data_IF_059675227782
#
_entry.id   IF_059675227782
#
_cell.length_a   1.000
_cell.length_b   1.000
_cell.length_c   1.000
_cell.angle_alpha   90.00
_cell.angle_beta   90.00
_cell.angle_gamma   90.00
#
_symmetry.space_group_name_H-M   'P 1'
#
loop_
_entity.id
_entity.type
_entity.pdbx_description
1 polymer ?
#
# COMPACT_ATOMS: atom_id res chain seq x y z
N UNK A 1 -5.79 8.06 -13.79
CA UNK A 1 -5.15 9.07 -13.50
C UNK A 1 -3.73 9.16 -13.67
N UNK A 2 -3.26 8.23 -13.90
CA UNK A 2 -1.70 8.33 -14.20
C UNK A 2 -1.84 8.55 -15.77
N UNK A 3 -0.84 9.29 -15.92
CA UNK A 3 -0.79 10.59 -17.04
C UNK A 3 -1.85 11.55 -17.34
N UNK A 4 -2.17 11.36 -16.58
CA UNK A 4 -3.66 12.35 -17.11
C UNK A 4 -4.86 12.09 -17.90
N UNK A 5 -5.58 13.24 -18.06
CA UNK A 5 -6.82 13.02 -18.97
C UNK A 5 -6.37 12.40 -20.68
N UNK A 6 -5.01 13.14 -21.09
CA UNK A 6 -4.90 12.69 -22.62
C UNK A 6 -3.80 11.49 -22.72
N UNK A 7 -3.37 10.61 -21.55
CA UNK A 7 -2.91 9.92 -22.02
C UNK A 7 -2.87 8.41 -21.37
N UNK A 8 -3.48 7.53 -22.13
CA UNK A 8 -4.49 6.42 -21.29
C UNK A 8 -3.48 5.48 -21.44
N UNK A 9 -2.34 5.17 -21.86
CA UNK A 9 -1.28 3.34 -22.10
C UNK A 9 -0.58 3.63 -20.87
N UNK A 10 -0.21 4.69 -20.01
CA UNK A 10 0.94 4.66 -18.81
C UNK A 10 0.64 3.52 -18.02
N UNK A 11 -0.44 2.53 -18.06
CA UNK A 11 -0.19 1.02 -17.03
C UNK A 11 -0.27 0.11 -18.26
N UNK A 12 0.87 0.24 -18.63
CA UNK A 12 1.02 -1.24 -20.21
C UNK A 12 2.45 -1.78 -19.85
N UNK A 13 2.74 -1.16 -18.91
CA UNK A 13 4.30 -1.71 -18.73
C UNK A 13 4.37 -3.24 -17.87
N UNK A 14 5.11 -3.82 -17.55
CA UNK A 14 5.14 -5.80 -16.58
C UNK A 14 4.71 -5.25 -14.86
N UNK A 15 5.44 -4.07 -14.84
CA UNK A 15 5.07 -4.09 -13.47
C UNK A 15 3.82 -3.04 -12.95
N UNK A 16 2.69 -3.02 -13.38
CA UNK A 16 1.72 -2.12 -13.29
C UNK A 16 0.84 -2.62 -12.20
N UNK A 17 0.26 -1.70 -11.10
CA UNK A 17 -0.78 -2.39 -10.23
C UNK A 17 -2.73 -1.73 -10.66
N UNK A 18 -2.54 -1.63 -12.13
CA UNK A 18 -3.99 -1.44 -12.60
C UNK A 18 -4.73 -1.70 -11.94
N UNK A 19 -4.79 -3.52 -12.10
CA UNK A 19 -5.75 -4.74 -10.99
C UNK A 19 -6.00 -4.37 -9.84
N UNK A 20 -4.94 -3.94 -8.98
CA UNK A 20 -4.71 -3.48 -7.76
C UNK A 20 -5.15 -2.44 -7.65
N UNK A 21 -5.05 -1.57 -8.17
CA UNK A 21 -6.28 -0.25 -7.64
C UNK A 21 -7.75 -0.36 -7.66
N UNK A 22 -8.26 -0.99 -8.85
CA UNK A 22 -9.46 -1.57 -8.51
C UNK A 22 -10.01 -1.95 -7.73
N UNK A 23 -9.49 -3.66 -7.35
CA UNK A 23 -9.59 -4.27 -5.94
C UNK A 23 -10.00 -3.45 -5.13
N UNK A 24 -9.16 -2.41 -4.96
CA UNK A 24 -8.58 -1.34 -3.73
C UNK A 24 -9.77 -0.78 -4.03
N UNK A 25 -10.15 -0.08 -4.84
CA UNK A 25 -11.45 0.86 -5.00
C UNK A 25 -12.82 0.22 -4.70
N UNK A 26 -13.06 -0.95 -4.82
CA UNK A 26 -13.76 -1.86 -4.66
C UNK A 26 -13.83 -1.96 -3.41
N UNK A 27 -12.81 -2.59 -2.25
CA UNK A 27 -13.13 -2.93 -1.07
C UNK A 27 -13.45 -1.48 -0.35
N UNK A 28 -12.57 -0.86 -0.63
CA UNK A 28 -12.49 0.62 0.29
C UNK A 28 -14.25 1.15 0.12
N UNK A 29 -14.81 1.02 -1.31
CA UNK A 29 -16.08 1.19 -1.04
C UNK A 29 -17.32 0.73 -0.21
N UNK A 30 -17.03 -1.07 0.04
CA UNK A 30 -17.41 -1.42 0.70
C UNK A 30 -17.23 -1.57 2.48
N UNK A 31 -16.55 -0.81 2.35
CA UNK A 31 -15.96 -1.19 3.78
C UNK A 31 -17.11 -0.42 5.16
N UNK A 32 -17.70 -1.32 6.21
CA UNK A 32 -18.65 -1.08 6.95
C UNK A 32 -18.14 -0.48 8.67
N UNK A 33 -18.90 -0.05 9.15
CA UNK A 33 -18.25 0.29 11.08
C UNK A 33 -18.54 -0.93 11.34
N UNK A 34 -17.45 -1.51 11.81
CA UNK A 34 -17.05 -2.63 12.92
C UNK A 34 -16.37 -3.87 11.84
N UNK A 35 -16.07 -3.12 10.52
CA UNK A 35 -15.10 -4.02 9.83
C UNK A 35 -13.60 -4.68 10.59
N UNK A 36 -12.71 -4.79 10.02
CA UNK A 36 -11.82 -5.03 10.60
C UNK A 36 -10.67 -5.35 8.99
N UNK A 37 -9.52 -4.76 9.16
CA UNK A 37 -8.70 -5.22 8.04
C UNK A 37 -7.50 -6.76 7.93
N UNK A 38 -8.05 -7.55 9.37
CA UNK A 38 -7.47 -8.62 9.03
C UNK A 38 -8.56 -9.58 8.66
N UNK A 39 -10.37 -9.11 8.58
CA UNK A 39 -11.08 -10.15 8.16
C UNK A 39 -10.93 -10.89 6.60
N UNK A 40 -10.91 -11.70 5.91
CA UNK A 40 -10.78 -11.95 4.70
C UNK A 40 -11.93 -11.07 3.90
N UNK A 41 -11.38 -10.75 2.89
CA UNK A 41 -12.40 -9.89 2.21
C UNK A 41 -11.81 -10.51 0.61
N UNK A 42 -13.01 -11.08 -0.12
CA UNK A 42 -12.78 -11.52 -1.76
C UNK A 42 -13.56 -10.59 -2.40
N UNK A 43 -12.66 -10.59 -3.66
CA UNK A 43 -12.80 -10.12 -5.03
C UNK A 43 -14.12 -10.75 -5.97
N UNK A 44 -15.54 -10.14 -6.40
CA UNK A 44 -15.83 -11.10 -7.42
C UNK A 44 -16.74 -12.46 -6.15
N UNK A 45 -16.73 -12.46 -5.38
CA UNK A 45 -17.34 -14.28 -4.56
C UNK A 45 -18.50 -13.99 -5.26
N UNK A 46 -19.70 -13.34 -5.40
CA UNK A 46 -20.91 -13.29 -5.82
C UNK A 46 -20.86 -13.93 -6.92
N UNK A 47 -19.99 -13.69 -7.77
CA UNK A 47 -20.29 -14.40 -8.85
C UNK A 47 -19.63 -15.79 -8.82
N UNK A 48 -18.86 -16.41 -8.10
CA UNK A 48 -18.18 -17.47 -7.96
C UNK A 48 -19.36 -18.45 -6.96
N UNK A 49 -20.23 -17.66 -6.16
CA UNK A 49 -21.27 -18.35 -5.60
C UNK A 49 -20.88 -18.59 -3.95
N UNK A 50 -20.04 -17.57 -4.07
CA UNK A 50 -19.02 -17.63 -2.39
C UNK A 50 -19.37 -16.70 -1.10
N UNK A 51 -19.69 -16.73 0.11
CA UNK A 51 -19.49 -15.49 0.69
C UNK A 51 -18.19 -14.78 0.87
N UNK A 52 -18.33 -13.73 1.27
CA UNK A 52 -17.74 -12.39 1.00
C UNK A 52 -16.02 -12.62 1.63
N UNK A 53 -16.15 -13.79 2.40
CA UNK A 53 -14.61 -13.92 3.21
C UNK A 53 -13.76 -15.21 2.25
N UNK A 54 -14.64 -15.47 1.29
CA UNK A 54 -14.08 -16.29 0.02
C UNK A 54 -12.97 -15.83 -0.99
N UNK A 55 -11.78 -16.51 -1.55
CA UNK A 55 -11.10 -16.04 -2.66
C UNK A 55 -11.79 -14.67 -3.37
N UNK A 56 -12.84 -15.23 -4.07
CA UNK A 56 -13.55 -14.84 -4.84
C UNK A 56 -12.74 -15.44 -6.53
N UNK A 57 -12.62 -14.34 -7.34
CA UNK A 57 -11.80 -14.63 -8.71
C UNK A 57 -9.86 -14.39 -8.41
N UNK A 58 -9.82 -13.58 -7.60
CA UNK A 58 -8.26 -13.39 -7.31
C UNK A 58 -7.92 -15.52 -6.34
N UNK A 59 -6.39 -15.03 -6.31
CA UNK A 59 -5.74 -16.11 -5.70
C UNK A 59 -5.95 -16.26 -3.94
N UNK A 60 -5.73 -15.33 -3.86
CA UNK A 60 -6.54 -15.30 -1.74
C UNK A 60 -7.53 -13.97 -2.01
N UNK A 61 -8.25 -14.38 -0.61
CA UNK A 61 -8.72 -12.82 -0.10
C UNK A 61 -8.18 -11.59 0.41
N UNK A 62 -8.16 -10.42 0.11
CA UNK A 62 -7.22 -9.26 1.03
C UNK A 62 -7.73 -9.49 2.27
N UNK A 63 -6.08 -9.47 3.43
CA UNK A 63 -6.07 -9.04 4.86
C UNK A 63 -5.14 -8.72 4.68
N UNK A 64 -5.45 -7.76 5.98
CA UNK A 64 -3.77 -7.55 6.84
C UNK A 64 -3.26 -8.52 7.72
N UNK A 65 -4.05 -9.71 7.77
CA UNK A 65 -3.35 -10.79 8.55
C UNK A 65 -2.39 -11.38 7.67
N UNK A 66 -1.51 -11.63 7.66
CA UNK A 66 0.24 -12.57 6.63
C UNK A 66 -0.36 -14.18 6.73
N UNK A 67 -1.11 -14.71 7.67
CA UNK A 67 -1.69 -15.80 7.80
C UNK A 67 -2.84 -16.27 6.65
N UNK A 68 -3.68 -15.14 6.41
CA UNK A 68 -4.79 -15.34 5.37
C UNK A 68 -3.80 -15.01 3.85
N UNK A 69 -3.22 -14.08 3.43
CA UNK A 69 -2.61 -13.35 3.06
C UNK A 69 -1.10 -12.94 2.77
N UNK A 70 -0.50 -14.46 2.90
CA UNK A 70 0.83 -13.77 3.37
C UNK A 70 1.91 -13.09 1.94
N UNK A 71 1.12 -12.58 0.74
CA UNK A 71 1.77 -11.90 -0.62
C UNK A 71 2.84 -10.90 -0.15
N UNK A 72 4.14 -10.74 -0.39
CA UNK A 72 5.26 -9.29 -0.31
C UNK A 72 5.54 -9.07 -1.95
N UNK A 73 6.21 -8.23 -1.73
CA UNK A 73 6.74 -7.62 -3.22
C UNK A 73 7.53 -8.34 -3.71
N UNK A 74 8.01 -9.73 -3.22
CA UNK A 74 8.80 -10.81 -3.85
C UNK A 74 7.67 -11.46 -4.43
N UNK A 75 6.37 -11.60 -4.12
CA UNK A 75 5.63 -12.32 -4.87
C UNK A 75 5.49 -12.47 -6.44
N UNK A 76 5.24 -10.81 -6.84
CA UNK A 76 5.34 -10.45 -8.16
C UNK A 76 6.77 -10.93 -9.11
N UNK A 77 7.64 -11.81 -8.68
CA UNK A 77 8.84 -12.92 -9.57
C UNK A 77 8.10 -14.29 -9.56
N UNK A 78 6.75 -14.51 -9.19
CA UNK A 78 5.89 -16.25 -9.62
C UNK A 78 4.61 -15.30 -10.04
N UNK A 79 4.48 -14.45 -10.72
CA UNK A 79 2.86 -13.33 -10.98
C UNK A 79 3.27 -13.78 -12.66
N UNK A 80 2.39 -13.90 -12.72
CA UNK A 80 2.34 -14.44 -14.25
C UNK A 80 0.90 -13.95 -15.24
N UNK A 81 0.37 -12.69 -14.62
CA UNK A 81 -0.21 -11.66 -15.37
C UNK A 81 -1.07 -10.57 -14.36
N UNK A 82 -1.26 -9.63 -15.13
CA UNK A 82 -1.79 -8.32 -14.50
C UNK A 82 -2.74 -8.40 -13.32
N UNK A 83 -3.72 -9.22 -13.20
CA UNK A 83 -4.41 -9.85 -12.25
C UNK A 83 -3.44 -9.83 -11.03
N UNK A 84 -2.73 -10.96 -11.13
CA UNK A 84 -1.75 -11.58 -9.67
C UNK A 84 -0.60 -10.52 -9.28
N UNK A 85 -0.20 -9.73 -10.39
CA UNK A 85 0.39 -8.74 -10.15
C UNK A 85 -0.21 -7.26 -9.31
N UNK A 86 -1.66 -7.00 -9.60
CA UNK A 86 -2.63 -6.17 -9.35
C UNK A 86 -2.87 -6.74 -7.74
N UNK A 87 -3.35 -8.06 -7.51
CA UNK A 87 -3.40 -8.62 -6.31
C UNK A 87 -2.21 -8.31 -5.20
N UNK A 88 -0.98 -7.98 -5.39
CA UNK A 88 0.34 -7.83 -4.73
C UNK A 88 -0.12 -5.83 -4.36
N UNK A 89 -0.56 -5.34 -5.48
CA UNK A 89 -0.26 -3.87 -5.13
C UNK A 89 -1.74 -3.66 -4.30
N UNK A 90 -2.78 -4.61 -4.64
CA UNK A 90 -3.79 -4.33 -3.44
C UNK A 90 -3.58 -4.78 -2.00
N UNK A 91 -3.08 -5.87 -2.07
CA UNK A 91 -2.83 -5.78 -0.64
C UNK A 91 -1.54 -5.00 0.42
N UNK A 92 -0.58 -4.28 -0.21
CA UNK A 92 0.02 -3.32 0.34
C UNK A 92 -0.99 -2.42 0.76
N UNK A 93 -1.39 -1.73 -0.10
CA UNK A 93 -2.24 -0.35 0.07
C UNK A 93 -3.98 -0.90 0.62
N UNK A 94 -4.24 -2.04 0.90
CA UNK A 94 -4.93 -2.29 1.69
C UNK A 94 -4.38 -2.29 3.29
N UNK A 95 -3.39 -2.93 3.53
CA UNK A 95 -2.28 -2.43 4.44
C UNK A 95 -2.55 -0.82 5.01
N UNK A 96 -2.01 -0.04 4.59
CA UNK A 96 -1.76 0.74 4.21
C UNK A 96 -2.85 1.58 4.83
N UNK A 97 -4.30 1.20 4.01
CA UNK A 97 -5.60 1.91 4.46
C UNK A 97 -5.66 1.35 5.43
N UNK A 98 -5.85 0.29 6.07
CA UNK A 98 -6.17 -0.46 7.64
C UNK A 98 -5.09 0.15 8.84
N UNK A 99 -4.29 0.37 8.51
CA UNK A 99 -3.29 1.46 9.37
C UNK A 99 -4.05 2.60 9.87
N UNK A 100 -4.20 3.57 8.59
CA UNK A 100 -4.36 4.81 9.02
C UNK A 100 -5.84 5.13 9.31
N UNK A 101 -6.72 3.52 9.43
CA UNK A 101 -8.32 3.65 9.46
C UNK A 101 -8.41 3.07 11.47
N UNK A 102 -7.15 2.73 11.45
CA UNK A 102 -6.59 2.25 13.08
C UNK A 102 -6.35 3.11 13.89
N UNK A 103 -5.14 4.39 13.28
CA UNK A 103 -4.82 5.03 13.81
C UNK A 103 -5.99 6.03 13.62
N UNK A 104 -6.39 6.56 13.11
CA UNK A 104 -7.44 8.21 12.92
C UNK A 104 -9.16 7.59 12.31
N UNK A 105 -9.84 6.37 12.78
CA UNK A 105 -10.74 5.98 12.70
C UNK A 105 -11.49 5.46 11.30
N UNK A 106 -12.83 5.41 11.34
CA UNK A 106 -13.39 5.02 9.97
C UNK A 106 -14.72 5.96 10.05
N UNK A 107 -15.04 6.36 8.82
CA UNK A 107 -15.98 7.83 9.03
C UNK A 107 -17.08 7.40 7.29
N UNK A 108 -18.22 6.97 7.71
CA UNK A 108 -19.20 6.85 6.06
C UNK A 108 -18.90 8.13 5.66
N UNK A 109 -18.97 9.30 6.17
CA UNK A 109 -19.09 10.50 5.17
C UNK A 109 -17.71 11.11 4.61
N UNK A 110 -17.91 10.72 3.73
CA UNK A 110 -16.12 11.20 2.71
C UNK A 110 -15.92 12.45 2.77
N UNK A 111 -16.63 13.13 3.27
CA UNK A 111 -16.20 14.64 3.36
C UNK A 111 -15.17 15.15 5.34
N UNK A 112 -15.43 13.83 5.90
CA UNK A 112 -14.55 13.61 7.10
C UNK A 112 -13.20 13.77 6.53
N UNK A 113 -12.13 14.75 6.10
CA UNK A 113 -10.98 14.70 5.69
C UNK A 113 -9.72 13.73 7.21
N UNK A 114 -10.38 13.76 8.28
CA UNK A 114 -9.24 13.36 9.40
C UNK A 114 -9.81 11.87 9.38
N UNK A 115 -10.82 11.11 8.80
CA UNK A 115 -10.86 9.67 9.08
C UNK A 115 -9.51 9.07 8.23
N UNK A 116 -9.35 8.27 8.56
CA UNK A 116 -8.28 6.97 7.96
C UNK A 116 -8.69 6.82 6.47
N UNK A 117 -10.07 6.04 7.06
CA UNK A 117 -10.31 5.53 5.06
C UNK A 117 -10.17 6.63 4.07
N UNK A 118 -11.09 8.14 4.70
CA UNK A 118 -11.12 9.12 3.27
C UNK A 118 -9.17 9.84 3.46
N UNK A 119 -8.56 9.82 4.32
CA UNK A 119 -7.06 10.31 3.99
C UNK A 119 -6.50 8.79 3.50
N UNK A 120 -6.68 7.90 3.44
CA UNK A 120 -5.98 6.31 2.11
C UNK A 120 -6.79 6.72 1.40
N UNK A 121 -7.69 7.19 0.72
CA UNK A 121 -8.45 7.10 -0.50
C UNK A 121 -7.88 8.71 -0.75
N UNK A 122 -7.58 10.05 -0.42
CA UNK A 122 -6.75 10.72 -1.11
C UNK A 122 -5.41 10.76 -1.21
N UNK A 123 -4.54 9.80 -0.33
CA UNK A 123 -3.08 9.62 -0.75
C UNK A 123 -2.64 8.58 -1.59
N UNK A 124 -3.81 7.20 -1.94
CA UNK A 124 -3.52 6.73 -3.20
C UNK A 124 -3.73 7.47 -4.29
N UNK A 125 -5.30 7.90 -4.19
CA UNK A 125 -6.12 8.88 -5.78
C UNK A 125 -4.42 9.47 -5.92
N UNK A 126 -3.84 10.59 -5.11
CA UNK A 126 -3.24 11.81 -5.47
C UNK A 126 -1.77 11.25 -5.94
N UNK A 127 -1.58 9.83 -5.56
CA UNK A 127 -0.18 9.27 -5.66
C UNK A 127 -0.57 8.71 -7.32
N UNK A 128 -1.44 8.25 -7.48
CA UNK A 128 -2.00 7.77 -9.24
C UNK A 128 -1.53 8.70 -9.72
N UNK A 129 -1.85 10.05 -9.62
CA UNK A 129 -1.82 11.23 -10.34
C UNK A 129 -0.05 11.85 -10.39
N UNK A 130 0.90 11.42 -9.24
CA UNK A 130 1.75 12.04 -9.15
C UNK A 130 2.71 10.96 -9.66
N UNK A 131 2.33 9.73 -9.72
CA UNK A 131 3.31 8.70 -10.48
C UNK A 131 3.73 9.11 -11.60
N UNK A 132 4.89 8.55 -12.18
CA UNK A 132 5.19 8.83 -13.90
C UNK A 132 4.33 7.76 -14.62
N UNK A 133 4.25 7.73 -15.79
CA UNK A 133 4.30 7.07 -16.91
C UNK A 133 4.63 5.61 -16.83
N UNK A 134 3.84 4.72 -16.94
CA UNK A 134 4.75 3.07 -16.76
C UNK A 134 5.20 2.88 -15.32
N UNK A 135 4.68 3.03 -14.48
CA UNK A 135 4.74 2.90 -13.19
C UNK A 135 5.31 1.69 -12.66
N UNK A 136 6.27 1.24 -11.52
CA UNK A 136 6.25 0.11 -11.05
C UNK A 136 6.20 0.25 -9.61
N UNK A 137 6.39 -0.59 -8.64
CA UNK A 137 5.72 -0.19 -7.53
C UNK A 137 6.14 0.67 -6.67
N UNK A 138 8.08 0.61 -6.55
CA UNK A 138 8.24 1.76 -5.71
C UNK A 138 8.07 2.94 -6.17
N UNK A 139 7.92 3.33 -7.59
CA UNK A 139 7.36 4.35 -8.21
C UNK A 139 5.79 4.86 -7.66
N UNK A 140 4.93 3.98 -7.57
CA UNK A 140 3.65 4.11 -7.16
C UNK A 140 3.65 4.73 -5.31
N UNK A 141 4.86 3.78 -4.80
CA UNK A 141 5.19 4.17 -3.20
C UNK A 141 5.39 5.13 -3.25
N UNK A 142 6.49 5.80 -3.63
CA UNK A 142 6.98 6.86 -3.50
C UNK A 142 6.22 7.97 -4.23
N UNK A 143 5.36 7.90 -5.22
CA UNK A 143 4.04 9.12 -5.38
C UNK A 143 3.27 8.78 -4.29
N UNK A 144 2.60 8.03 -3.35
CA UNK A 144 2.13 8.06 -2.39
C UNK A 144 2.46 9.38 -1.39
N UNK A 145 3.41 8.51 -0.76
CA UNK A 145 4.79 9.51 0.11
C UNK A 145 4.75 10.88 -0.29
N UNK A 146 4.77 11.06 -1.78
CA UNK A 146 5.00 12.29 -1.95
C UNK A 146 3.49 12.96 -1.76
N UNK A 147 2.46 12.05 -2.33
CA UNK A 147 1.13 13.13 -1.88
C UNK A 147 0.83 12.99 -0.67
N UNK A 148 1.17 12.37 0.60
CA UNK A 148 1.59 12.63 2.02
C UNK A 148 2.41 14.47 2.11
N UNK A 149 3.67 14.65 1.96
CA UNK A 149 4.16 15.96 1.68
C UNK A 149 3.30 17.02 1.41
N UNK A 150 2.58 16.83 0.37
CA UNK A 150 1.74 17.78 -0.45
C UNK A 150 0.50 17.96 0.07
N UNK A 151 -0.54 17.07 1.01
CA UNK A 151 -1.54 17.37 1.28
C UNK A 151 -1.69 17.28 2.75
N UNK A 152 -0.80 16.42 3.33
CA UNK A 152 -0.42 16.51 5.00
C UNK A 152 0.78 16.80 5.66
N UNK A 153 1.49 17.28 4.75
CA UNK A 153 2.97 18.17 5.27
C UNK A 153 4.24 16.97 5.94
N UNK A 154 3.70 15.91 5.34
CA UNK A 154 4.26 14.09 5.91
C UNK A 154 4.08 13.88 7.21
N UNK A 155 2.46 14.26 7.39
CA UNK A 155 2.45 13.70 8.81
C UNK A 155 1.79 12.65 9.20
N UNK A 156 1.60 11.46 7.87
CA UNK A 156 1.57 9.61 8.07
C UNK A 156 2.80 8.96 7.32
N UNK A 157 3.61 9.87 7.31
CA UNK A 157 5.04 9.35 6.73
C UNK A 157 5.40 8.29 7.06
N UNK A 158 6.10 7.76 8.55
CA UNK A 158 6.34 6.80 9.23
C UNK A 158 4.97 5.56 9.56
N UNK A 159 3.80 5.56 9.40
CA UNK A 159 3.11 4.85 8.96
C UNK A 159 2.40 4.69 7.30
N UNK A 160 2.87 5.24 7.02
CA UNK A 160 2.80 4.91 5.18
C UNK A 160 4.18 3.86 5.41
N UNK A 161 5.23 4.04 5.61
CA UNK A 161 6.47 3.29 5.72
C UNK A 161 6.46 1.80 6.96
N UNK A 162 5.47 1.94 7.12
CA UNK A 162 4.99 0.92 8.07
C UNK A 162 4.10 -0.36 7.05
N UNK A 163 2.97 0.38 6.70
CA UNK A 163 3.12 -0.49 5.60
C UNK A 163 3.58 -1.01 4.35
N UNK A 164 4.58 -0.27 3.85
CA UNK A 164 4.64 -0.64 2.69
C UNK A 164 6.24 -1.29 3.24
N UNK A 165 6.81 -0.84 4.19
CA UNK A 165 7.72 -2.20 5.18
C UNK A 165 7.31 -3.53 5.19
N UNK A 166 5.99 -3.65 5.93
CA UNK A 166 5.72 -4.76 6.48
C UNK A 166 5.29 -6.07 4.57
N UNK A 167 5.31 -5.73 3.75
CA UNK A 167 5.22 -5.74 2.29
C UNK A 167 6.32 -5.88 1.48
N UNK A 168 7.64 -5.54 1.97
CA UNK A 168 8.94 -6.03 1.15
C UNK A 168 9.09 -4.78 0.44
N UNK A 169 8.20 -3.54 0.43
CA UNK A 169 8.69 -2.57 0.00
C UNK A 169 8.80 -1.29 0.55
N UNK A 170 10.23 -1.57 1.70
CA UNK A 170 10.41 -0.82 2.74
C UNK A 170 11.34 -0.07 2.21
N UNK A 171 12.31 0.59 3.05
CA UNK A 171 13.47 1.34 2.95
C UNK A 171 14.63 1.18 1.80
N UNK A 172 15.32 -0.10 2.19
CA UNK A 172 16.08 -0.30 0.98
C UNK A 172 15.54 -1.25 0.41
N UNK A 173 13.79 -1.56 -0.27
CA UNK A 173 13.82 -2.33 -1.72
C UNK A 173 14.20 -1.33 -2.55
N UNK A 174 14.21 -2.57 -3.88
CA UNK A 174 14.58 -1.86 -5.09
C UNK A 174 13.74 -2.31 -6.18
N UNK A 175 13.45 -1.78 -7.16
CA UNK A 175 12.08 -1.71 -8.21
C UNK A 175 13.20 -2.80 -9.33
N UNK A 176 14.61 -2.58 -9.60
CA UNK A 176 14.97 -2.93 -10.92
C UNK A 176 14.06 -2.12 -12.24
N UNK A 177 13.38 -2.75 -13.07
CA UNK A 177 13.07 -2.62 -14.31
C UNK A 177 11.74 -2.49 -14.16
N UNK A 178 10.69 -1.37 -13.95
CA UNK A 178 9.00 -1.58 -14.24
C UNK A 178 8.61 -2.55 -15.55
N UNK A 179 9.42 -2.76 -16.27
CA UNK A 179 8.88 -3.36 -17.43
C UNK A 179 9.77 -4.81 -17.37
N UNK A 180 9.73 -5.18 -16.47
CA UNK A 180 10.80 -6.70 -15.73
C UNK A 180 9.76 -6.99 -15.07
N UNK A 181 9.48 -8.59 -14.91
CA UNK A 181 8.90 -8.91 -13.30
C UNK A 181 10.10 -9.74 -12.97
N UNK A 182 10.68 -9.92 -11.32
CA UNK A 182 11.10 -10.73 -10.98
C UNK A 182 12.93 -10.32 -11.27
N UNK A 183 12.74 -9.34 -11.33
CA UNK A 183 14.53 -8.28 -11.15
C UNK A 183 13.95 -7.48 -9.76
N UNK A 184 12.84 -7.03 -9.00
CA UNK A 184 12.61 -6.61 -7.57
C UNK A 184 13.40 -7.12 -6.59
N UNK A 185 13.82 -6.40 -5.55
CA UNK A 185 14.20 -7.11 -4.35
C UNK A 185 13.34 -6.67 -3.14
N UNK A 186 12.89 -7.11 -2.68
CA UNK A 186 12.13 -7.07 -1.42
C UNK A 186 13.33 -6.54 -0.20
N UNK A 187 12.42 -5.71 0.64
CA UNK A 187 13.13 -4.93 1.80
C UNK A 187 12.52 -4.45 2.86
N UNK A 188 12.31 -5.20 4.02
CA UNK A 188 11.10 -4.86 5.19
C UNK A 188 11.97 -3.95 6.34
N UNK A 189 12.89 -3.35 5.71
CA UNK A 189 13.53 -1.97 6.92
C UNK A 189 12.96 -0.70 6.88
N UNK A 190 12.55 -0.23 8.05
CA UNK A 190 11.80 1.18 8.06
C UNK A 190 13.36 2.12 7.84
N UNK A 191 12.96 3.33 7.04
CA UNK A 191 13.93 4.39 7.62
C UNK A 191 14.13 5.16 9.23
N UNK A 192 15.59 5.24 8.49
CA UNK A 192 15.85 5.88 10.16
C UNK A 192 15.04 6.75 11.04
N UNK A 193 14.83 8.04 10.46
CA UNK A 193 13.88 9.04 10.80
C UNK A 193 12.71 8.19 11.45
N UNK A 194 11.94 7.02 10.94
CA UNK A 194 10.65 6.20 11.13
C UNK A 194 11.68 5.71 12.92
N UNK A 195 12.60 5.22 12.97
CA UNK A 195 12.60 4.75 13.98
C UNK A 195 12.69 5.21 15.05
N UNK A 196 12.51 4.96 16.55
CA UNK A 196 12.50 5.62 17.73
C UNK A 196 14.20 5.80 17.96
N UNK A 197 14.72 7.29 18.18
CA UNK A 197 15.48 7.62 18.81
C UNK A 197 16.15 6.73 19.87
N UNK A 198 17.48 5.95 19.00
CA UNK A 198 17.93 5.19 19.94
C UNK A 198 19.19 5.74 20.86
N UNK A 199 18.94 6.26 22.60
CA UNK A 199 19.51 6.93 23.07
C UNK A 199 20.73 6.30 22.98
N UNK A 200 21.28 7.86 22.37
CA UNK A 200 22.88 7.80 22.54
C UNK A 200 23.41 8.03 23.94
N UNK A 201 24.34 6.70 24.29
CA UNK A 201 25.01 6.69 25.28
C UNK A 201 25.18 8.33 25.90
N UNK A 202 24.74 8.46 27.09
CA UNK A 202 24.71 10.09 27.68
C UNK A 202 26.23 9.83 28.14
N UNK A 203 27.12 11.11 27.10
CA UNK A 203 28.90 11.11 28.05
C UNK A 203 28.98 11.50 29.34
N UNK A 204 29.66 10.29 30.10
CA UNK A 204 29.51 10.75 31.56
C UNK A 204 30.51 11.59 31.51
N UNK A 205 30.34 12.58 31.39
CA UNK A 205 31.21 13.92 31.97
C UNK A 205 31.75 13.46 33.07
N UNK A 206 32.89 13.22 33.45
CA UNK A 206 33.81 12.68 35.06
C UNK A 206 34.60 14.14 35.05
N UNK A 207 34.43 14.48 35.99
CA UNK A 207 34.86 16.12 36.41
C UNK A 207 36.12 15.37 37.53
N UNK A 208 36.78 15.39 37.11
CA UNK A 208 38.15 15.47 37.88
C UNK A 208 38.47 16.32 38.27
N UNK A 209 38.70 16.06 40.14
CA UNK A 209 38.82 17.32 40.60
C UNK A 209 40.09 17.18 41.02
#
# INVERSE_FOLDING_TARGET
LTGGPSVTGCLSNAEQGGEGWSDWLALMMTIEPGDSGAMARGIGTYLRGQPSNGAGIRRLPYSTNMSINPQTYATLATSTSVHQIGEVWCDVIWDLSWLLIEQFGFSSNPNNTTAGNNIAMRLVLEGMRLQPCSPGFLDARDAILTADALLYNNVHRCLLWQAFARRGMGFNASQGSSSVIGDEIESFTMPPFCLPATNAPIAAFTVST
#
